data_IF_422419532306
#
_entry.id   IF_422419532306
#
_cell.length_a   1.000
_cell.length_b   1.000
_cell.length_c   1.000
_cell.angle_alpha   90.00
_cell.angle_beta   90.00
_cell.angle_gamma   90.00
#
_symmetry.space_group_name_H-M   'P 1'
#
loop_
_entity.id
_entity.type
_entity.pdbx_description
1 polymer ?
#
# COMPACT_ATOMS: atom_id res chain seq x y z
N UNK A 1 9.56 6.38 -33.12
CA UNK A 1 10.23 4.81 -31.91
C UNK A 1 10.13 4.92 -30.36
N UNK A 2 9.89 5.71 -30.28
CA UNK A 2 10.50 5.82 -28.47
C UNK A 2 8.70 6.35 -27.79
N UNK A 3 7.84 6.60 -28.34
CA UNK A 3 6.52 6.52 -27.73
C UNK A 3 5.95 4.95 -27.57
N UNK A 4 6.46 4.30 -27.92
CA UNK A 4 5.47 2.99 -28.52
C UNK A 4 6.50 2.11 -27.37
N UNK A 5 7.58 1.82 -26.80
CA UNK A 5 7.78 0.97 -25.74
C UNK A 5 7.64 1.47 -24.87
N UNK A 6 7.80 2.64 -24.38
CA UNK A 6 7.27 3.52 -23.08
C UNK A 6 4.89 3.64 -23.09
N UNK A 7 4.57 2.94 -24.00
CA UNK A 7 3.41 2.05 -23.64
C UNK A 7 3.15 0.62 -23.43
N UNK A 8 4.32 0.26 -24.04
CA UNK A 8 4.36 -1.09 -23.90
C UNK A 8 4.67 -1.30 -22.27
N UNK A 9 5.72 -0.08 -21.86
CA UNK A 9 6.09 -0.77 -20.76
C UNK A 9 5.00 -0.27 -19.19
N UNK A 10 4.18 0.69 -19.67
CA UNK A 10 3.13 1.26 -19.12
C UNK A 10 1.91 0.21 -19.10
N UNK A 11 2.16 -0.84 -20.10
CA UNK A 11 0.63 -1.62 -20.25
C UNK A 11 1.03 -3.31 -19.57
N UNK A 12 2.65 -2.90 -19.59
CA UNK A 12 2.46 -4.14 -18.75
C UNK A 12 3.01 -3.91 -17.30
N UNK A 13 2.98 -2.66 -16.39
CA UNK A 13 3.06 -2.47 -15.12
C UNK A 13 2.02 -2.60 -15.04
N UNK A 14 1.10 -2.04 -15.71
CA UNK A 14 -0.53 -1.78 -15.17
C UNK A 14 -1.51 -3.38 -14.96
N UNK A 15 -0.85 -4.18 -16.03
CA UNK A 15 -0.84 -5.83 -16.03
C UNK A 15 -0.72 -6.35 -14.76
N UNK A 16 0.48 -6.21 -14.38
CA UNK A 16 1.17 -6.78 -12.91
C UNK A 16 0.61 -5.80 -11.98
N UNK A 17 -0.05 -4.90 -11.54
CA UNK A 17 -0.87 -4.08 -10.54
C UNK A 17 -2.87 -4.42 -10.45
N UNK A 18 -2.73 -4.95 -11.62
CA UNK A 18 -4.58 -4.91 -11.91
C UNK A 18 -4.60 -6.79 -11.68
N UNK A 19 -4.21 -7.55 -11.63
CA UNK A 19 -4.77 -8.91 -11.04
C UNK A 19 -5.46 -9.22 -9.52
N UNK A 20 -6.60 -8.67 -9.58
CA UNK A 20 -7.06 -8.90 -8.73
C UNK A 20 -7.42 -10.60 -8.83
N UNK A 21 -7.41 -11.20 -7.99
CA UNK A 21 -7.43 -13.05 -7.74
C UNK A 21 -8.56 -13.59 -9.42
N UNK A 22 -8.14 -14.03 -10.31
CA UNK A 22 -8.88 -14.96 -11.27
C UNK A 22 -8.25 -16.28 -11.12
N UNK A 23 -9.49 -16.84 -10.43
CA UNK A 23 -8.93 -18.41 -10.70
C UNK A 23 -9.55 -18.87 -12.08
N UNK A 24 -8.99 -19.14 -12.83
CA UNK A 24 -8.87 -19.66 -14.70
C UNK A 24 -8.29 -20.79 -14.96
N UNK A 25 -8.27 -21.88 -14.34
CA UNK A 25 -7.88 -22.94 -15.38
C UNK A 25 -7.48 -23.07 -16.68
N UNK A 26 -6.19 -22.58 -17.12
CA UNK A 26 -6.15 -22.57 -18.51
C UNK A 26 -4.48 -23.67 -18.36
N UNK A 27 -4.12 -24.82 -19.49
CA UNK A 27 -3.07 -25.34 -19.73
C UNK A 27 -2.41 -24.46 -20.23
N UNK A 28 -1.34 -24.12 -19.40
CA UNK A 28 0.30 -23.16 -20.13
C UNK A 28 0.94 -24.25 -20.46
N UNK A 29 1.38 -24.38 -21.84
CA UNK A 29 1.95 -25.19 -22.92
C UNK A 29 3.30 -25.44 -22.03
N UNK A 30 3.22 -26.97 -22.03
CA UNK A 30 4.97 -28.04 -21.85
C UNK A 30 5.70 -26.64 -22.01
N UNK A 31 6.71 -26.36 -21.54
CA UNK A 31 7.98 -26.76 -22.16
C UNK A 31 8.64 -28.06 -21.24
N UNK A 32 8.87 -28.57 -22.78
CA UNK A 32 10.00 -29.90 -22.35
C UNK A 32 10.94 -29.36 -22.39
N UNK A 33 11.45 -29.64 -20.95
CA UNK A 33 13.35 -29.16 -20.95
C UNK A 33 13.22 -29.93 -19.19
N UNK A 34 13.90 -30.55 -19.26
CA UNK A 34 14.25 -32.34 -18.53
C UNK A 34 14.14 -31.76 -16.59
N UNK A 35 13.25 -33.01 -16.07
CA UNK A 35 13.22 -32.27 -14.71
C UNK A 35 14.81 -32.26 -14.10
N UNK A 36 14.90 -31.33 -13.27
CA UNK A 36 15.84 -31.02 -12.26
C UNK A 36 15.19 -30.43 -11.02
N UNK A 37 15.15 -31.03 -10.06
CA UNK A 37 14.74 -30.65 -9.03
C UNK A 37 14.94 -29.14 -8.70
N UNK A 38 13.34 -28.57 -8.25
CA UNK A 38 13.46 -27.54 -7.53
C UNK A 38 14.05 -27.12 -6.63
N UNK A 39 15.32 -25.96 -7.07
CA UNK A 39 16.52 -25.97 -6.55
C UNK A 39 15.85 -24.54 -5.51
N UNK A 40 15.66 -24.87 -4.44
CA UNK A 40 15.49 -24.14 -3.39
C UNK A 40 16.43 -22.94 -3.22
N UNK A 41 16.05 -21.74 -4.13
CA UNK A 41 16.56 -20.41 -4.09
C UNK A 41 17.09 -19.56 -2.88
N UNK A 42 18.07 -19.93 -2.22
CA UNK A 42 18.97 -19.70 -0.63
C UNK A 42 18.73 -18.44 -0.76
N UNK A 43 17.82 -17.76 0.25
CA UNK A 43 17.52 -16.70 0.77
C UNK A 43 18.64 -16.24 1.37
N UNK A 44 20.12 -15.35 1.19
CA UNK A 44 21.25 -15.35 2.19
C UNK A 44 21.11 -14.18 2.75
N UNK A 45 21.04 -14.59 3.90
CA UNK A 45 21.60 -13.75 5.35
C UNK A 45 22.62 -13.20 4.94
N UNK A 46 22.72 -12.43 4.18
CA UNK A 46 24.58 -11.56 3.87
C UNK A 46 24.96 -11.10 5.19
N UNK A 47 25.81 -11.89 5.82
CA UNK A 47 26.57 -11.31 6.96
C UNK A 47 27.45 -9.87 6.67
N UNK A 48 28.11 -9.65 5.66
CA UNK A 48 28.49 -8.50 4.93
C UNK A 48 27.70 -7.37 4.55
N UNK A 49 26.42 -7.31 4.03
CA UNK A 49 25.73 -6.41 3.69
C UNK A 49 25.25 -5.74 5.67
N UNK A 50 25.88 -4.72 6.12
CA UNK A 50 25.50 -4.51 7.49
C UNK A 50 24.23 -4.85 8.16
N UNK A 51 23.92 -5.96 8.64
CA UNK A 51 23.11 -6.77 9.51
C UNK A 51 21.60 -5.47 9.17
N UNK A 52 21.30 -5.29 7.94
CA UNK A 52 19.99 -4.58 8.40
C UNK A 52 19.35 -5.22 6.81
N UNK A 53 19.89 -5.86 5.86
CA UNK A 53 18.50 -6.08 4.61
C UNK A 53 19.06 -7.70 4.20
N UNK A 54 17.80 -8.28 4.00
CA UNK A 54 17.41 -9.16 3.31
C UNK A 54 17.54 -9.41 2.14
N UNK A 55 18.10 -10.21 1.36
CA UNK A 55 18.80 -10.43 -0.13
C UNK A 55 18.43 -11.61 -0.90
N UNK A 56 16.94 -11.58 -1.82
CA UNK A 56 16.79 -12.65 -2.87
C UNK A 56 17.98 -12.27 -3.90
N UNK A 57 18.38 -13.40 -4.49
CA UNK A 57 18.69 -13.45 -6.08
C UNK A 57 18.61 -14.89 -7.03
N UNK A 58 18.33 -14.04 -7.78
CA UNK A 58 17.59 -15.56 -8.97
C UNK A 58 18.32 -15.39 -10.28
N UNK A 59 18.70 -16.20 -11.18
CA UNK A 59 19.32 -15.78 -12.66
C UNK A 59 18.84 -14.41 -13.18
N UNK A 60 17.97 -13.84 -12.75
CA UNK A 60 16.89 -12.84 -13.45
C UNK A 60 16.96 -11.62 -12.64
N UNK A 61 16.43 -11.15 -11.48
CA UNK A 61 16.36 -10.55 -10.94
C UNK A 61 17.37 -10.64 -8.99
N UNK A 62 17.48 -9.72 -8.88
CA UNK A 62 17.67 -9.31 -7.29
C UNK A 62 16.88 -8.03 -6.62
N UNK A 63 16.46 -8.66 -5.52
CA UNK A 63 15.84 -8.35 -4.78
C UNK A 63 16.42 -7.88 -3.18
N UNK A 64 16.21 -7.03 -2.53
CA UNK A 64 16.56 -6.47 -1.50
C UNK A 64 15.27 -6.12 -0.71
N UNK A 65 15.44 -5.74 0.63
CA UNK A 65 14.21 -5.66 1.50
C UNK A 65 15.15 -5.14 3.29
N UNK A 66 14.31 -4.20 3.93
CA UNK A 66 14.55 -4.14 5.11
C UNK A 66 14.58 -4.84 6.23
N UNK A 67 15.73 -5.68 6.80
CA UNK A 67 15.52 -7.21 8.16
C UNK A 67 14.93 -6.33 9.02
N UNK A 68 15.29 -5.12 9.71
CA UNK A 68 14.86 -4.69 10.62
C UNK A 68 13.47 -4.09 10.74
N UNK A 69 12.63 -3.93 9.12
CA UNK A 69 11.27 -3.99 9.42
C UNK A 69 10.74 -2.73 9.36
N UNK A 70 11.49 -1.51 9.62
CA UNK A 70 11.44 -0.03 10.04
C UNK A 70 10.65 0.43 9.32
N UNK A 71 10.31 0.07 8.05
CA UNK A 71 10.26 0.79 6.15
C UNK A 71 9.67 -0.30 5.72
N UNK A 72 8.66 -0.14 4.94
CA UNK A 72 8.26 -1.50 4.16
C UNK A 72 8.33 -0.93 2.81
N UNK A 73 9.65 -1.31 2.40
CA UNK A 73 10.04 -1.20 1.00
C UNK A 73 11.20 -1.89 0.70
N UNK A 74 11.55 -2.50 -0.75
CA UNK A 74 12.14 -2.93 -1.24
C UNK A 74 12.75 -2.56 -2.83
N UNK A 75 14.52 -3.07 -2.78
CA UNK A 75 14.84 -2.24 -4.42
C UNK A 75 15.15 -3.70 -5.30
N UNK A 76 14.74 -3.55 -6.22
CA UNK A 76 15.45 -4.70 -7.30
C UNK A 76 15.81 -4.29 -8.79
N UNK A 77 16.78 -5.04 -9.35
CA UNK A 77 17.36 -4.86 -10.38
C UNK A 77 17.75 -6.43 -11.01
N UNK A 78 17.89 -6.30 -12.32
CA UNK A 78 18.15 -7.64 -12.79
C UNK A 78 19.48 -7.85 -12.56
N UNK A 79 20.06 -8.98 -12.32
CA UNK A 79 21.30 -9.83 -11.75
C UNK A 79 22.36 -9.58 -12.14
N UNK A 80 22.33 -9.32 -13.85
CA UNK A 80 23.23 -9.23 -14.41
C UNK A 80 23.20 -7.70 -15.12
N UNK A 81 22.53 -7.32 -14.91
CA UNK A 81 22.84 -5.57 -14.71
C UNK A 81 22.11 -4.86 -13.46
N UNK A 82 22.90 -3.98 -13.03
CA UNK A 82 22.78 -3.27 -12.07
C UNK A 82 22.55 -1.85 -12.54
N UNK A 83 23.01 -1.66 -13.40
CA UNK A 83 22.71 -0.01 -13.80
C UNK A 83 21.18 0.77 -13.82
N UNK A 84 20.09 0.02 -13.52
CA UNK A 84 18.92 0.57 -13.00
C UNK A 84 18.70 -0.25 -12.16
N UNK A 85 17.97 0.70 -10.95
CA UNK A 85 17.59 0.26 -9.54
C UNK A 85 16.18 0.65 -9.68
N UNK A 86 15.41 -0.10 -9.30
CA UNK A 86 13.53 0.00 -9.13
C UNK A 86 13.88 0.38 -7.70
N UNK A 87 12.81 1.38 -7.41
CA UNK A 87 12.38 1.14 -5.80
C UNK A 87 10.82 1.19 -5.37
N UNK A 88 10.27 0.15 -4.67
CA UNK A 88 9.12 0.24 -4.32
C UNK A 88 8.96 0.48 -2.72
N UNK A 89 7.97 1.81 -2.64
CA UNK A 89 8.31 2.39 -1.24
C UNK A 89 6.65 2.54 -1.03
N UNK A 90 6.16 1.97 -0.22
CA UNK A 90 4.68 2.04 0.76
C UNK A 90 4.78 3.21 1.39
N UNK A 91 4.04 4.32 1.26
CA UNK A 91 3.99 6.15 1.70
C UNK A 91 3.54 6.06 3.01
N UNK A 92 2.05 5.68 2.72
CA UNK A 92 1.08 5.60 3.85
C UNK A 92 -0.19 5.18 3.24
N UNK A 93 -1.35 5.15 4.60
CA UNK A 93 -2.60 5.37 3.98
C UNK A 93 -3.04 6.68 3.94
N UNK A 94 -4.35 6.73 3.83
CA UNK A 94 -4.76 8.31 3.15
C UNK A 94 -6.18 7.60 3.42
N UNK A 95 -7.19 8.29 4.52
CA UNK A 95 -8.38 7.93 4.40
C UNK A 95 -8.70 9.26 3.79
N UNK A 96 -10.30 9.10 3.09
CA UNK A 96 -10.97 9.89 2.81
C UNK A 96 -12.41 10.26 2.89
N UNK A 97 -12.81 11.06 2.80
CA UNK A 97 -14.45 11.61 2.82
C UNK A 97 -15.13 11.66 1.38
N UNK A 98 -15.78 11.17 0.46
CA UNK A 98 -16.20 11.09 -0.51
C UNK A 98 -17.59 11.95 -0.82
N UNK A 99 -17.91 13.40 -1.06
CA UNK A 99 -19.40 13.91 -0.89
C UNK A 99 -19.52 14.10 -2.46
N UNK A 100 -18.94 14.31 -3.13
CA UNK A 100 -19.34 15.21 -4.40
C UNK A 100 -18.33 13.98 -5.77
N UNK A 101 -17.44 13.30 -5.57
CA UNK A 101 -16.98 12.16 -6.34
C UNK A 101 -16.92 11.06 -5.54
N UNK A 102 -17.05 9.55 -5.97
CA UNK A 102 -16.83 8.23 -5.75
C UNK A 102 -15.43 8.01 -5.45
N UNK A 103 -14.16 8.55 -6.02
CA UNK A 103 -12.83 8.37 -5.89
C UNK A 103 -12.21 9.78 -5.21
N UNK A 104 -10.53 9.12 -5.00
CA UNK A 104 -9.99 9.87 -3.86
C UNK A 104 -8.88 10.60 -5.27
N UNK A 105 -9.52 12.34 -5.27
CA UNK A 105 -8.27 12.93 -5.96
C UNK A 105 -7.84 13.68 -5.17
N UNK A 106 -6.05 13.94 -5.65
CA UNK A 106 -5.42 14.42 -4.61
C UNK A 106 -5.12 16.18 -4.41
N UNK A 107 -6.34 16.52 -5.56
CA UNK A 107 -6.79 17.96 -5.75
C UNK A 107 -7.83 17.90 -4.46
N UNK A 108 -8.36 17.61 -4.24
CA UNK A 108 -9.16 17.44 -2.89
C UNK A 108 -8.87 17.28 -1.53
N UNK A 109 -8.09 17.61 -0.64
CA UNK A 109 -7.56 16.98 0.43
C UNK A 109 -8.61 16.84 1.31
N UNK A 110 -8.91 16.21 2.21
CA UNK A 110 -9.96 16.07 3.07
C UNK A 110 -9.40 16.94 4.73
N UNK A 111 -8.95 18.47 4.16
CA UNK A 111 -8.80 19.32 4.73
C UNK A 111 -10.04 19.63 5.87
N UNK A 112 -9.94 19.97 7.26
CA UNK A 112 -11.54 20.24 7.85
C UNK A 112 -12.14 21.34 7.45
N UNK A 113 -11.62 22.51 7.33
CA UNK A 113 -12.53 23.99 6.63
C UNK A 113 -13.35 23.04 5.27
N UNK A 114 -12.45 22.98 4.36
CA UNK A 114 -13.17 22.69 3.27
C UNK A 114 -14.27 21.09 3.39
N UNK A 115 -14.07 20.25 4.37
CA UNK A 115 -14.98 19.60 4.60
C UNK A 115 -16.38 19.95 4.91
N UNK A 116 -15.36 21.10 6.22
CA UNK A 116 -17.40 21.67 6.78
C UNK A 116 -17.61 22.52 6.07
N UNK A 117 -16.98 23.24 4.60
CA UNK A 117 -17.53 24.24 4.18
C UNK A 117 -18.50 23.51 3.04
N UNK A 118 -17.72 22.10 2.20
CA UNK A 118 -18.90 21.39 1.84
C UNK A 118 -19.92 20.68 1.92
N UNK A 119 -20.26 20.49 3.30
CA UNK A 119 -20.72 19.75 3.86
C UNK A 119 -22.18 20.62 4.12
N UNK A 120 -21.31 21.63 5.00
CA UNK A 120 -22.44 22.96 5.11
C UNK A 120 -23.09 23.43 4.04
N UNK A 121 -22.53 24.09 3.20
CA UNK A 121 -23.53 24.62 1.76
C UNK A 121 -24.51 23.90 1.14
N UNK A 122 -23.43 21.78 0.63
CA UNK A 122 -24.25 21.48 -0.07
C UNK A 122 -25.33 20.34 0.54
N UNK A 123 -24.94 20.12 1.97
CA UNK A 123 -25.90 18.76 2.24
C UNK A 123 -26.70 19.57 3.77
N UNK A 124 -26.38 20.34 4.32
CA UNK A 124 -26.58 21.03 5.72
C UNK A 124 -27.84 22.32 5.63
N UNK A 125 -27.15 22.92 4.71
CA UNK A 125 -27.84 24.58 4.51
C UNK A 125 -29.36 24.39 4.01
N UNK A 126 -29.08 23.29 2.75
CA UNK A 126 -30.91 23.01 2.13
C UNK A 126 -31.68 22.77 3.48
N UNK A 127 -31.42 21.55 3.44
CA UNK A 127 -32.00 20.98 4.37
C UNK A 127 -32.36 21.79 5.92
N UNK A 128 -32.08 23.27 6.26
CA UNK A 128 -32.49 23.89 7.44
C UNK A 128 -33.14 24.77 7.11
N UNK A 129 -33.46 25.37 5.46
CA UNK A 129 -34.86 25.90 5.01
C UNK A 129 -35.72 25.92 5.94
N UNK A 130 -36.08 26.78 6.07
CA UNK A 130 -37.41 26.72 7.01
C UNK A 130 -37.26 26.75 8.71
N UNK A 131 -36.64 25.89 9.12
CA UNK A 131 -36.43 25.87 10.47
C UNK A 131 -36.11 27.46 11.13
N UNK A 132 -37.06 27.13 12.26
CA UNK A 132 -36.65 28.36 13.65
C UNK A 132 -35.04 28.53 13.75
N UNK A 133 -34.24 29.75 13.64
CA UNK A 133 -33.17 29.92 14.07
C UNK A 133 -32.48 29.34 15.01
N UNK A 134 -32.69 29.17 16.25
CA UNK A 134 -32.86 28.39 17.63
C UNK A 134 -32.50 27.06 17.26
N UNK A 135 -33.33 26.02 16.62
CA UNK A 135 -33.18 25.16 16.21
C UNK A 135 -32.18 25.17 15.37
N UNK A 136 -32.13 25.39 14.27
CA UNK A 136 -30.91 25.45 13.12
C UNK A 136 -29.35 25.43 13.78
N UNK A 137 -29.44 26.77 15.26
CA UNK A 137 -28.27 26.96 15.64
C UNK A 137 -27.70 25.77 16.42
N UNK A 138 -28.69 25.19 17.14
CA UNK A 138 -28.53 23.47 17.75
C UNK A 138 -27.83 22.59 16.55
N UNK A 139 -28.41 22.30 15.89
CA UNK A 139 -28.13 21.37 14.84
C UNK A 139 -26.54 21.62 14.42
N UNK A 140 -26.72 22.93 13.64
CA UNK A 140 -25.00 23.50 13.13
C UNK A 140 -24.33 23.01 14.33
N UNK A 141 -24.59 23.82 15.13
CA UNK A 141 -23.55 23.18 16.34
C UNK A 141 -23.20 22.01 17.03
N UNK A 142 -24.70 21.26 16.87
CA UNK A 142 -23.95 19.62 17.02
C UNK A 142 -23.53 18.97 16.07
N UNK A 143 -23.86 19.59 15.11
CA UNK A 143 -22.86 18.66 13.39
C UNK A 143 -21.41 19.22 13.66
N UNK A 144 -21.14 20.46 13.92
CA UNK A 144 -19.83 21.01 13.59
C UNK A 144 -19.02 20.69 14.48
N UNK A 145 -19.78 20.28 16.10
CA UNK A 145 -19.12 19.19 16.80
C UNK A 145 -18.28 18.15 16.58
N UNK A 146 -19.63 17.73 16.15
CA UNK A 146 -19.19 16.16 15.49
C UNK A 146 -17.70 16.19 14.80
N UNK A 147 -18.03 17.35 13.38
CA UNK A 147 -16.99 17.14 12.70
C UNK A 147 -15.47 17.78 13.31
N UNK A 148 -15.59 18.35 14.27
CA UNK A 148 -14.39 18.71 15.11
C UNK A 148 -13.44 17.26 15.42
N UNK A 149 -14.33 16.02 15.82
CA UNK A 149 -13.64 14.91 15.74
C UNK A 149 -12.80 13.72 14.83
N UNK A 150 -12.63 14.67 13.30
CA UNK A 150 -12.56 13.99 12.78
C UNK A 150 -10.67 14.27 13.14
N UNK A 151 -9.70 13.42 12.50
CA UNK A 151 -8.45 13.09 12.54
C UNK A 151 -7.57 13.46 11.29
N UNK A 152 -6.57 13.83 11.28
CA UNK A 152 -5.58 14.10 10.09
C UNK A 152 -5.64 13.27 9.39
N UNK A 153 -5.84 13.21 8.09
CA UNK A 153 -6.11 12.14 6.75
C UNK A 153 -5.31 10.98 6.27
N UNK A 154 -3.83 11.14 6.59
CA UNK A 154 -2.51 10.59 6.01
C UNK A 154 -1.89 10.33 7.27
N UNK A 155 -1.81 9.49 7.38
CA UNK A 155 -0.72 8.44 8.12
C UNK A 155 0.94 8.03 7.38
N UNK A 156 1.60 8.78 7.59
CA UNK A 156 2.82 8.51 7.18
C UNK A 156 3.68 6.97 7.65
N UNK A 157 3.69 5.95 6.87
CA UNK A 157 4.06 4.87 7.21
C UNK A 157 5.90 4.92 7.39
N UNK A 158 6.49 5.87 7.00
CA UNK A 158 7.62 5.75 7.68
C UNK A 158 7.66 6.76 9.07
N UNK A 159 6.65 6.62 9.82
CA UNK A 159 6.77 7.30 11.19
C UNK A 159 6.24 6.19 12.02
N UNK A 160 5.59 5.52 11.64
CA UNK A 160 5.34 3.99 12.72
C UNK A 160 6.50 2.99 13.03
N UNK A 161 6.02 1.80 13.22
CA UNK A 161 6.46 0.80 13.73
C UNK A 161 6.06 -0.49 13.25
N UNK A 162 6.80 -0.94 12.39
CA UNK A 162 6.42 -1.99 11.43
C UNK A 162 7.62 -4.03 12.28
N UNK A 163 6.21 -4.25 12.26
CA UNK A 163 7.25 -6.00 12.37
C UNK A 163 7.44 -6.68 10.93
N UNK A 164 8.48 -7.15 10.95
CA UNK A 164 8.73 -7.97 9.31
C UNK A 164 8.60 -9.39 9.61
N UNK A 165 7.73 -10.78 9.44
CA UNK A 165 8.18 -12.01 9.21
C UNK A 165 9.40 -12.13 8.68
N UNK A 166 9.87 -12.98 9.28
CA UNK A 166 11.21 -13.62 8.53
C UNK A 166 10.79 -14.47 6.97
N UNK A 167 11.85 -14.38 6.02
CA UNK A 167 11.40 -14.71 5.02
C UNK A 167 11.46 -16.36 4.86
N UNK A 168 10.21 -16.99 4.47
CA UNK A 168 10.05 -18.41 4.10
C UNK A 168 9.27 -18.52 2.56
N UNK A 169 10.00 -19.65 2.55
CA UNK A 169 9.89 -20.29 1.70
C UNK A 169 8.42 -21.29 1.61
N UNK A 170 7.54 -21.20 0.51
CA UNK A 170 6.40 -21.59 0.65
C UNK A 170 6.17 -22.45 -0.85
N UNK A 171 6.36 -23.40 -0.49
CA UNK A 171 6.13 -24.38 -1.81
C UNK A 171 4.50 -25.22 -1.88
N UNK A 172 3.64 -24.81 -3.10
CA UNK A 172 2.41 -25.07 -3.46
C UNK A 172 2.32 -25.86 -4.59
N UNK A 173 2.26 -27.09 -4.74
CA UNK A 173 1.63 -27.58 -6.32
C UNK A 173 3.45 -27.83 -6.40
N UNK A 174 3.20 -27.39 -8.07
CA UNK A 174 4.27 -26.99 -8.45
C UNK A 174 5.02 -25.87 -8.27
N UNK A 175 4.76 -25.02 -7.64
CA UNK A 175 5.43 -23.35 -7.18
C UNK A 175 6.01 -23.00 -6.05
N UNK A 176 6.93 -22.89 -6.27
CA UNK A 176 7.22 -22.14 -4.88
C UNK A 176 7.80 -20.61 -4.84
N UNK A 177 7.90 -20.30 -4.04
CA UNK A 177 7.78 -18.65 -3.87
C UNK A 177 8.45 -18.35 -2.36
N UNK A 178 9.02 -16.92 -2.12
CA UNK A 178 9.35 -16.29 -0.85
C UNK A 178 8.18 -15.46 -0.51
N UNK A 179 7.52 -15.98 0.73
CA UNK A 179 6.26 -15.01 1.48
C UNK A 179 7.18 -14.41 3.08
N UNK A 180 7.04 -12.92 2.95
CA UNK A 180 7.52 -12.29 4.20
C UNK A 180 6.32 -11.02 4.31
N UNK A 181 6.03 -10.75 5.31
CA UNK A 181 4.66 -9.74 5.86
C UNK A 181 5.37 -8.77 6.66
N UNK A 182 5.02 -7.19 5.96
CA UNK A 182 5.07 -6.42 7.18
C UNK A 182 3.91 -5.84 8.03
N UNK A 183 4.20 -6.36 9.08
CA UNK A 183 2.24 -5.88 9.64
C UNK A 183 2.82 -4.71 10.39
N UNK A 184 1.87 -3.53 10.79
CA UNK A 184 1.68 -2.43 11.27
C UNK A 184 1.58 -2.63 12.31
N UNK A 185 2.36 -2.36 13.49
CA UNK A 185 2.30 -2.58 14.99
C UNK A 185 2.23 -1.14 16.14
N UNK A 186 2.78 -0.41 15.40
CA UNK A 186 2.56 1.31 16.35
C UNK A 186 2.27 2.08 15.32
N UNK A 187 0.94 3.35 15.84
CA UNK A 187 0.97 4.01 14.99
C UNK A 187 1.68 5.16 15.41
N UNK A 188 2.10 6.64 15.72
CA UNK A 188 3.00 7.34 16.32
C UNK A 188 1.51 8.41 17.13
N UNK A 189 2.19 8.24 18.20
CA UNK A 189 1.24 9.08 19.74
C UNK A 189 0.71 10.32 18.65
N UNK A 190 1.13 11.12 18.21
CA UNK A 190 0.40 12.24 17.26
C UNK A 190 -0.29 12.15 16.46
N UNK A 191 -0.83 10.59 16.26
CA UNK A 191 -1.80 10.06 15.66
C UNK A 191 -2.92 9.37 15.78
N UNK A 192 -3.35 10.06 16.93
CA UNK A 192 -4.34 8.93 17.48
C UNK A 192 -5.53 8.08 16.84
N UNK A 193 -5.81 8.84 16.25
CA UNK A 193 -7.10 8.50 15.19
C UNK A 193 -6.74 7.41 14.85
N UNK A 194 -5.33 6.81 14.13
CA UNK A 194 -4.92 5.96 13.11
C UNK A 194 -4.96 4.50 14.31
N UNK A 195 -5.48 4.19 15.26
CA UNK A 195 -5.22 3.38 16.42
C UNK A 195 -5.87 1.64 15.78
N UNK A 196 -6.75 2.32 15.00
CA UNK A 196 -7.48 1.16 14.57
C UNK A 196 -6.63 0.69 13.16
N UNK A 197 -5.50 1.17 13.04
CA UNK A 197 -4.43 0.73 11.66
C UNK A 197 -3.89 -0.46 12.56
N UNK A 198 -3.67 -0.46 14.26
CA UNK A 198 -2.51 -1.60 14.39
C UNK A 198 -3.04 -2.94 14.29
N UNK A 199 -2.16 -3.73 14.09
CA UNK A 199 -2.14 -4.97 13.71
C UNK A 199 -3.37 -5.39 12.58
N UNK A 200 -4.14 -4.43 11.68
CA UNK A 200 -5.05 -4.64 10.82
C UNK A 200 -4.33 -4.31 9.61
N UNK A 201 -3.06 -3.75 9.51
CA UNK A 201 -2.43 -3.32 8.31
C UNK A 201 -1.47 -3.98 8.10
N UNK A 202 -1.54 -5.14 6.86
CA UNK A 202 -0.62 -5.94 6.51
C UNK A 202 -0.03 -5.63 4.36
N UNK A 203 1.14 -5.79 4.71
CA UNK A 203 2.12 -5.53 3.02
C UNK A 203 2.51 -6.86 3.23
N UNK A 204 2.30 -7.91 2.16
CA UNK A 204 2.26 -8.94 1.94
C UNK A 204 3.17 -9.27 0.47
N UNK A 205 3.91 -9.56 0.85
CA UNK A 205 5.06 -9.89 -0.62
C UNK A 205 5.06 -11.46 -0.38
N UNK A 206 4.34 -11.96 -2.19
CA UNK A 206 4.51 -13.62 -2.40
C UNK A 206 4.86 -13.32 -4.17
#
# INVERSE_FOLDING_TARGET
MKIERNRLLAVSLALLLALPIIAISTPMAKADGETNGTQNLPVKTEEHWRNIWYRFETPLITLIFPANGKKPMFLWWYTNDSSEIYVVKFKGVIEYLAFNLSYYDRRYPADNSTIQDIIQKKYIEPKLSGLDVQARNQIINKFLWWLIGFHRPYLPFSACTWELTPPELVSKDDVSYWSFNFTLKRVPWWRPGFRFAEDNIEIRCR
#
